data_IF_877803805024
#
_entry.id   IF_877803805024
#
_cell.length_a   1.000
_cell.length_b   1.000
_cell.length_c   1.000
_cell.angle_alpha   90.00
_cell.angle_beta   90.00
_cell.angle_gamma   90.00
#
_symmetry.space_group_name_H-M   'P 1'
#
loop_
_entity.id
_entity.type
_entity.pdbx_description
1 polymer ?
#
# COMPACT_ATOMS: atom_id res chain seq x y z
N UNK A 1 -51.96 12.91 0.72
CA UNK A 1 -51.38 11.98 1.11
C UNK A 1 -50.25 10.86 0.56
N UNK A 2 -48.70 11.43 0.73
CA UNK A 2 -48.13 10.44 -0.11
C UNK A 2 -47.34 9.74 0.66
N UNK A 3 -47.42 8.24 0.51
CA UNK A 3 -46.86 6.77 0.74
C UNK A 3 -45.60 6.86 1.07
N UNK A 4 -44.82 6.94 2.15
CA UNK A 4 -43.31 6.95 2.33
C UNK A 4 -43.54 5.13 2.23
N UNK A 5 -43.26 4.94 1.13
CA UNK A 5 -42.32 3.32 1.08
C UNK A 5 -41.62 3.07 2.35
N UNK A 6 -41.29 2.20 2.89
CA UNK A 6 -40.46 1.49 3.86
C UNK A 6 -39.17 1.06 3.28
N UNK A 7 -38.38 1.68 3.10
CA UNK A 7 -36.86 0.49 2.50
C UNK A 7 -36.86 -0.26 2.88
N UNK A 8 -36.06 -1.91 2.49
CA UNK A 8 -36.12 -2.89 3.14
C UNK A 8 -34.23 -2.33 3.36
N UNK A 9 -34.47 -3.02 5.17
CA UNK A 9 -33.31 -3.42 5.32
C UNK A 9 -32.64 -4.31 5.11
N UNK A 10 -31.19 -4.25 3.92
CA UNK A 10 -30.37 -4.61 3.80
C UNK A 10 -29.35 -5.45 5.01
N UNK A 11 -29.58 -6.90 5.20
CA UNK A 11 -28.66 -6.99 6.63
C UNK A 11 -27.78 -6.94 6.06
N UNK A 12 -26.30 -6.79 7.69
CA UNK A 12 -25.07 -6.95 7.05
C UNK A 12 -24.38 -7.63 6.84
N UNK A 13 -23.93 -8.31 5.66
CA UNK A 13 -23.58 -9.52 4.88
C UNK A 13 -22.11 -9.04 6.03
N UNK A 14 -21.46 -9.61 6.55
CA UNK A 14 -20.34 -10.43 7.27
C UNK A 14 -19.58 -10.76 5.65
N UNK A 15 -18.51 -10.25 5.48
CA UNK A 15 -17.43 -10.26 4.12
C UNK A 15 -17.02 -11.89 4.41
N UNK A 16 -16.96 -12.57 3.48
CA UNK A 16 -16.49 -14.14 3.75
C UNK A 16 -15.34 -13.70 4.05
N UNK A 17 -14.85 -15.33 5.06
CA UNK A 17 -13.39 -15.27 5.09
C UNK A 17 -12.75 -15.82 4.53
N UNK A 18 -11.35 -15.28 4.12
CA UNK A 18 -10.61 -15.31 3.37
C UNK A 18 -10.40 -16.92 2.51
N UNK A 19 -10.75 -16.80 0.98
CA UNK A 19 -10.13 -18.11 0.45
C UNK A 19 -8.24 -18.33 0.61
N UNK A 20 -7.96 -19.18 1.18
CA UNK A 20 -6.85 -19.65 1.56
C UNK A 20 -5.97 -20.42 0.28
N UNK A 21 -5.91 -19.46 -0.77
CA UNK A 21 -5.40 -20.80 -1.51
C UNK A 21 -3.84 -20.96 -1.62
N UNK A 22 -4.09 -22.26 -1.10
CA UNK A 22 -2.35 -23.28 -0.83
C UNK A 22 -1.83 -23.36 -2.05
N UNK A 23 -1.13 -22.43 -2.61
CA UNK A 23 0.03 -22.70 -3.51
C UNK A 23 1.14 -23.15 -2.91
N UNK A 24 1.70 -24.27 -3.15
CA UNK A 24 3.31 -24.96 -2.76
C UNK A 24 4.06 -24.03 -3.46
N UNK A 25 4.79 -23.41 -2.72
CA UNK A 25 5.71 -22.61 -3.00
C UNK A 25 6.86 -23.45 -3.07
N UNK A 26 7.62 -24.13 -3.94
CA UNK A 26 9.15 -24.95 -3.80
C UNK A 26 10.09 -23.94 -2.89
N UNK A 27 9.91 -24.40 -1.54
CA UNK A 27 11.58 -23.90 -0.97
C UNK A 27 12.70 -23.37 -1.84
N UNK A 28 12.95 -22.54 -2.35
CA UNK A 28 14.33 -22.40 -3.16
C UNK A 28 15.55 -21.96 -1.96
N UNK A 29 16.56 -23.41 -1.23
CA UNK A 29 17.36 -23.46 -0.43
C UNK A 29 18.52 -22.17 -1.25
N UNK A 30 18.40 -21.00 -0.33
CA UNK A 30 19.36 -20.11 -0.48
C UNK A 30 20.48 -20.67 0.78
N UNK A 31 21.73 -21.52 -0.09
CA UNK A 31 22.88 -21.43 0.77
C UNK A 31 23.81 -20.22 1.35
N UNK A 32 24.01 -20.38 2.63
CA UNK A 32 24.69 -20.19 3.26
C UNK A 32 25.79 -19.03 2.84
N UNK A 33 25.49 -17.81 2.46
CA UNK A 33 26.68 -17.10 2.34
C UNK A 33 27.59 -16.46 3.54
N UNK A 34 28.33 -17.69 3.79
CA UNK A 34 29.94 -17.27 4.95
C UNK A 34 30.27 -15.99 4.79
N UNK A 35 30.04 -15.30 5.58
CA UNK A 35 30.53 -13.87 6.06
C UNK A 35 32.16 -14.10 6.82
N UNK A 36 33.40 -14.79 5.67
CA UNK A 36 34.53 -14.31 6.24
C UNK A 36 35.76 -14.18 5.19
N UNK A 37 36.09 -13.53 4.75
CA UNK A 37 36.90 -12.55 4.05
C UNK A 37 37.10 -11.46 3.58
N UNK A 38 37.33 -10.65 4.36
CA UNK A 38 38.32 -9.13 4.25
C UNK A 38 39.51 -9.08 4.87
N UNK A 39 40.49 -9.50 3.79
CA UNK A 39 41.75 -9.45 3.63
C UNK A 39 42.14 -9.20 2.48
N UNK A 40 43.18 -7.97 2.57
CA UNK A 40 43.82 -7.30 1.93
C UNK A 40 43.49 -6.68 0.32
N UNK A 41 43.58 -5.35 0.81
CA UNK A 41 43.52 -4.26 0.03
C UNK A 41 44.93 -4.79 -1.19
N UNK A 42 44.85 -4.88 -2.40
CA UNK A 42 46.08 -4.77 -3.21
C UNK A 42 46.54 -3.85 -3.77
N UNK A 43 47.54 -4.02 -3.24
CA UNK A 43 48.70 -3.14 -3.80
C UNK A 43 49.10 -2.75 -5.12
N UNK A 44 48.99 -1.48 -5.36
CA UNK A 44 49.41 -0.82 -6.32
C UNK A 44 49.62 -1.59 -7.86
N UNK A 45 49.36 -2.88 -8.35
CA UNK A 45 50.12 -2.81 -9.65
C UNK A 45 50.21 -2.07 -10.61
N UNK A 46 51.18 -1.30 -11.18
CA UNK A 46 51.55 -1.19 -12.33
C UNK A 46 50.62 -1.45 -13.40
N UNK A 47 50.10 -0.80 -13.88
CA UNK A 47 49.43 -1.25 -15.20
C UNK A 47 50.23 -1.26 -16.16
N UNK A 48 50.99 -2.31 -16.51
CA UNK A 48 52.11 -2.32 -17.65
C UNK A 48 51.21 -2.32 -18.77
N UNK A 49 51.65 -1.54 -19.64
CA UNK A 49 51.20 -1.83 -21.37
C UNK A 49 50.13 -2.94 -21.65
N UNK A 50 48.92 -3.04 -21.53
CA UNK A 50 48.69 -3.88 -22.24
C UNK A 50 47.98 -3.54 -23.19
N UNK A 51 48.91 -4.64 -24.07
CA UNK A 51 48.47 -4.28 -25.91
C UNK A 51 47.07 -4.01 -26.18
N UNK A 52 47.79 -3.18 -27.34
CA UNK A 52 46.21 -2.29 -27.94
C UNK A 52 44.97 -2.93 -28.32
N UNK A 53 45.24 -4.17 -28.90
CA UNK A 53 44.34 -5.21 -28.79
C UNK A 53 43.61 -5.71 -27.67
N UNK A 54 44.05 -6.40 -26.73
CA UNK A 54 43.73 -6.62 -25.36
C UNK A 54 42.66 -5.48 -25.32
N UNK A 55 42.94 -4.64 -25.03
CA UNK A 55 42.22 -2.61 -24.78
C UNK A 55 41.29 -2.99 -25.62
N UNK A 56 41.74 -3.02 -26.89
CA UNK A 56 40.26 -2.73 -27.32
C UNK A 56 38.96 -4.14 -27.43
N UNK A 57 39.70 -5.30 -27.51
CA UNK A 57 38.96 -6.96 -26.83
C UNK A 57 38.29 -6.34 -25.65
N UNK A 58 38.82 -6.22 -24.42
CA UNK A 58 38.34 -5.57 -23.12
C UNK A 58 36.86 -4.38 -23.27
N UNK A 59 37.48 -3.20 -24.28
CA UNK A 59 35.93 -2.26 -24.01
C UNK A 59 34.88 -2.97 -24.89
N UNK A 60 35.30 -3.24 -25.71
CA UNK A 60 34.30 -4.21 -26.56
C UNK A 60 33.50 -5.37 -25.53
N UNK A 61 33.99 -6.24 -25.01
CA UNK A 61 33.13 -6.97 -23.86
C UNK A 61 32.84 -5.75 -22.63
N UNK A 62 33.44 -5.09 -22.58
CA UNK A 62 32.51 -4.51 -21.54
C UNK A 62 31.30 -3.53 -22.18
N UNK A 63 31.27 -3.07 -23.12
CA UNK A 63 30.52 -2.39 -23.87
C UNK A 63 29.19 -3.55 -24.14
N UNK A 64 29.19 -4.50 -24.67
CA UNK A 64 28.10 -5.55 -24.98
C UNK A 64 27.70 -5.97 -23.63
N UNK A 65 28.54 -6.62 -22.42
CA UNK A 65 28.07 -6.58 -21.16
C UNK A 65 27.08 -5.26 -20.65
N UNK A 66 27.48 -4.37 -20.91
CA UNK A 66 26.22 -3.22 -20.64
C UNK A 66 25.78 -2.87 -21.38
N UNK A 67 25.51 -3.28 -22.81
CA UNK A 67 24.23 -3.89 -23.78
C UNK A 67 23.34 -4.37 -22.86
N UNK A 68 23.59 -5.27 -22.40
CA UNK A 68 22.92 -6.49 -22.03
C UNK A 68 22.28 -6.14 -20.64
N UNK A 69 22.70 -5.54 -19.82
CA UNK A 69 22.09 -4.88 -18.49
C UNK A 69 21.15 -4.15 -19.06
N UNK A 70 20.86 -3.12 -19.67
CA UNK A 70 19.81 -2.07 -20.16
C UNK A 70 18.69 -3.07 -20.55
N UNK A 71 19.09 -3.59 -21.46
CA UNK A 71 17.53 -4.46 -22.14
C UNK A 71 16.75 -5.43 -20.85
N UNK A 72 17.44 -6.00 -19.92
CA UNK A 72 16.58 -6.73 -19.08
C UNK A 72 15.49 -6.05 -18.00
N UNK A 73 16.42 -4.87 -17.69
CA UNK A 73 15.53 -4.14 -16.62
C UNK A 73 14.02 -3.41 -17.92
N UNK A 74 14.26 -3.39 -19.29
CA UNK A 74 13.46 -3.13 -20.21
C UNK A 74 12.00 -4.14 -19.99
N UNK A 75 12.39 -4.69 -20.09
CA UNK A 75 11.60 -6.09 -20.33
C UNK A 75 10.86 -6.57 -19.29
N UNK A 76 10.89 -6.63 -18.11
CA UNK A 76 10.58 -6.88 -16.24
C UNK A 76 9.40 -5.34 -16.14
N UNK A 77 10.24 -4.18 -16.73
CA UNK A 77 9.31 -3.09 -16.51
C UNK A 77 7.73 -3.29 -17.40
N UNK A 78 8.27 -3.53 -18.28
CA UNK A 78 7.16 -3.98 -19.58
C UNK A 78 5.92 -5.25 -18.70
N UNK A 79 6.68 -6.30 -18.63
CA UNK A 79 6.04 -6.98 -18.21
C UNK A 79 4.72 -6.63 -16.91
N UNK A 80 5.59 -6.34 -15.83
CA UNK A 80 4.63 -5.77 -15.02
C UNK A 80 3.69 -4.76 -15.37
N UNK A 81 4.71 -3.65 -16.50
CA UNK A 81 3.23 -2.76 -16.94
C UNK A 81 2.32 -3.53 -17.79
N UNK A 82 2.41 -4.22 -18.37
CA UNK A 82 0.97 -5.17 -18.67
C UNK A 82 0.12 -5.84 -17.73
N UNK A 83 0.67 -6.28 -16.78
CA UNK A 83 0.57 -7.41 -15.97
C UNK A 83 -1.04 -5.88 -15.20
N UNK A 84 0.31 -4.81 -14.83
CA UNK A 84 -0.90 -3.60 -14.12
C UNK A 84 -1.88 -3.61 -15.33
N UNK A 85 -1.68 -3.18 -16.38
CA UNK A 85 -3.05 -2.69 -17.62
C UNK A 85 -4.50 -3.47 -17.24
N UNK A 86 -3.70 -4.78 -17.55
CA UNK A 86 -4.67 -6.20 -17.36
C UNK A 86 -5.20 -6.25 -16.11
N UNK A 87 -4.57 -5.75 -15.02
CA UNK A 87 -5.91 -6.04 -13.47
C UNK A 87 -6.44 -4.04 -13.55
N UNK A 88 -6.01 -3.42 -13.68
CA UNK A 88 -7.37 -2.12 -13.73
C UNK A 88 -8.22 -2.62 -14.49
N UNK A 89 -8.16 -3.16 -15.91
CA UNK A 89 -9.20 -3.87 -16.93
C UNK A 89 -9.84 -4.66 -16.41
N UNK A 90 -9.78 -5.89 -15.93
CA UNK A 90 -10.12 -7.01 -15.13
C UNK A 90 -10.96 -6.11 -13.76
N UNK A 91 -10.35 -5.62 -13.36
CA UNK A 91 -10.89 -4.52 -11.96
C UNK A 91 -12.46 -3.15 -12.69
N UNK A 92 -11.81 -3.06 -13.56
CA UNK A 92 -13.25 -2.24 -14.30
C UNK A 92 -14.33 -3.20 -15.03
N UNK A 93 -13.93 -4.19 -15.10
CA UNK A 93 -15.14 -5.16 -15.78
C UNK A 93 -15.69 -5.81 -14.57
N UNK A 94 -14.93 -6.07 -13.48
CA UNK A 94 -15.42 -6.86 -12.21
C UNK A 94 -16.73 -5.78 -11.80
N UNK A 95 -15.92 -4.23 -11.66
CA UNK A 95 -17.07 -3.52 -10.99
C UNK A 95 -18.33 -2.47 -12.37
N UNK A 96 -18.19 -2.96 -13.38
CA UNK A 96 -19.07 -2.47 -14.46
C UNK A 96 -20.29 -4.20 -14.32
N UNK A 97 -19.86 -4.71 -14.02
CA UNK A 97 -20.66 -5.80 -13.64
C UNK A 97 -21.44 -5.99 -11.90
N UNK A 98 -20.95 -5.53 -11.23
CA UNK A 98 -21.57 -5.43 -9.97
C UNK A 98 -20.55 -6.19 -8.85
N UNK A 99 -19.44 -6.68 -9.12
CA UNK A 99 -18.50 -7.62 -8.45
C UNK A 99 -17.63 -6.55 -8.25
N UNK A 100 -18.27 -6.18 -6.93
CA UNK A 100 -16.61 -5.00 -6.23
C UNK A 100 -15.71 -5.51 -5.70
N UNK A 101 -16.25 -7.17 -4.99
CA UNK A 101 -15.31 -7.50 -4.18
C UNK A 101 -13.58 -7.90 -5.11
N UNK A 102 -14.08 -8.93 -6.03
CA UNK A 102 -12.85 -9.10 -7.40
C UNK A 102 -11.75 -8.04 -8.00
N UNK A 103 -13.05 -7.10 -8.02
CA UNK A 103 -12.42 -5.73 -8.93
C UNK A 103 -11.61 -5.26 -7.41
N UNK A 104 -11.60 -4.92 -6.05
CA UNK A 104 -10.95 -4.41 -5.42
C UNK A 104 -9.22 -4.92 -5.39
N UNK A 105 -9.64 -6.58 -5.24
CA UNK A 105 -8.63 -7.60 -5.20
C UNK A 105 -7.74 -7.07 -6.74
N UNK A 106 -8.22 -6.77 -7.66
CA UNK A 106 -7.34 -6.39 -8.64
C UNK A 106 -6.61 -5.33 -9.15
N UNK A 107 -7.99 -4.13 -8.08
CA UNK A 107 -7.46 -2.89 -7.55
C UNK A 107 -5.47 -2.84 -6.59
N UNK A 108 -6.15 -3.66 -5.88
CA UNK A 108 -4.48 -4.18 -4.97
C UNK A 108 -3.49 -4.35 -5.32
N UNK A 109 -3.82 -5.20 -6.60
CA UNK A 109 -2.52 -5.94 -7.49
C UNK A 109 -2.08 -5.07 -8.09
N UNK A 110 -2.61 -3.99 -9.31
CA UNK A 110 -2.47 -3.11 -9.91
C UNK A 110 -2.15 -1.78 -9.43
N UNK A 111 -2.13 -1.19 -7.86
CA UNK A 111 -1.63 -0.48 -7.13
C UNK A 111 -0.09 -1.30 -6.38
N UNK A 112 0.27 -2.69 -6.27
CA UNK A 112 1.37 -2.98 -5.70
C UNK A 112 2.42 -2.69 -7.01
N UNK A 113 2.63 -1.63 -7.63
CA UNK A 113 3.88 -1.09 -8.21
C UNK A 113 4.18 0.25 -7.67
N UNK A 114 5.98 0.45 -7.92
CA UNK A 114 6.11 2.09 -6.85
C UNK A 114 5.97 3.17 -7.91
N UNK A 115 5.31 2.85 -9.43
CA UNK A 115 5.27 4.37 -10.14
C UNK A 115 3.60 4.47 -10.82
N UNK A 116 3.16 4.63 -9.66
CA UNK A 116 1.68 4.90 -10.47
C UNK A 116 1.40 5.83 -11.07
N UNK A 117 1.48 6.89 -10.87
CA UNK A 117 0.81 7.66 -11.75
C UNK A 117 0.06 8.40 -11.78
N UNK A 118 -0.64 8.08 -13.30
CA UNK A 118 -2.16 8.81 -13.29
C UNK A 118 -3.05 7.20 -13.53
N UNK A 119 -2.72 5.95 -13.36
CA UNK A 119 -3.17 5.09 -12.39
C UNK A 119 -3.34 4.76 -10.85
N UNK A 120 -2.68 5.64 -10.31
CA UNK A 120 -3.15 5.80 -8.84
C UNK A 120 -4.35 6.20 -8.80
N UNK A 121 -4.96 7.39 -9.79
CA UNK A 121 -5.84 8.20 -9.52
C UNK A 121 -7.07 7.26 -10.12
N UNK A 122 -7.30 6.40 -11.17
CA UNK A 122 -8.44 6.10 -12.14
C UNK A 122 -8.26 4.51 -10.83
N UNK A 123 -7.49 4.17 -10.59
CA UNK A 123 -7.69 3.20 -9.14
C UNK A 123 -8.14 3.49 -8.14
N UNK A 124 -7.89 4.36 -7.81
CA UNK A 124 -8.91 5.05 -6.22
C UNK A 124 -10.13 5.48 -6.33
N UNK A 125 -10.48 6.14 -7.48
CA UNK A 125 -11.86 6.54 -7.95
C UNK A 125 -12.57 5.57 -8.26
N UNK A 126 -11.92 4.20 -9.07
CA UNK A 126 -12.66 3.09 -9.43
C UNK A 126 -12.92 2.13 -7.53
N UNK A 127 -12.22 2.39 -6.63
CA UNK A 127 -11.78 1.54 -5.11
C UNK A 127 -13.39 2.37 -4.86
N UNK A 128 -13.30 3.65 -4.72
CA UNK A 128 -14.58 4.30 -3.97
C UNK A 128 -15.72 3.60 -5.10
N UNK A 129 -16.00 3.78 -5.86
CA UNK A 129 -17.11 3.62 -6.46
C UNK A 129 -17.18 2.07 -5.88
N UNK A 130 -16.72 1.40 -5.80
CA UNK A 130 -17.25 -0.26 -5.90
C UNK A 130 -17.55 -0.10 -3.95
N UNK A 131 -16.74 0.54 -3.37
CA UNK A 131 -16.74 1.13 -1.87
C UNK A 131 -18.54 1.12 -1.66
N UNK A 132 -18.97 2.39 -2.22
CA UNK A 132 -20.15 3.17 -2.27
C UNK A 132 -21.33 1.93 -2.97
N UNK A 133 -21.04 1.25 -3.78
CA UNK A 133 -22.03 0.21 -4.25
C UNK A 133 -22.38 -0.82 -3.57
N UNK A 134 -21.21 -1.15 -2.16
CA UNK A 134 -21.21 -2.13 -1.51
C UNK A 134 -21.64 -1.48 -0.30
N UNK A 135 -22.38 -0.15 0.16
CA UNK A 135 -23.06 0.61 1.45
C UNK A 135 -21.93 0.87 2.09
N UNK A 136 -20.64 1.24 1.85
CA UNK A 136 -19.52 1.03 2.40
C UNK A 136 -18.95 3.19 2.31
N UNK A 137 -19.79 3.78 2.86
CA UNK A 137 -19.70 5.02 2.53
C UNK A 137 -18.82 5.80 3.36
N UNK A 138 -18.14 5.71 4.41
CA UNK A 138 -17.12 5.96 5.37
C UNK A 138 -15.94 5.82 4.59
N UNK A 139 -15.68 4.33 4.03
CA UNK A 139 -14.58 4.06 3.17
C UNK A 139 -14.72 5.08 1.67
N UNK A 140 -15.77 4.57 0.80
CA UNK A 140 -15.73 5.43 -0.08
C UNK A 140 -15.21 7.41 0.01
N UNK A 141 -15.92 7.51 1.08
CA UNK A 141 -15.36 9.06 1.66
C UNK A 141 -14.05 9.47 1.52
N UNK A 142 -13.48 8.28 2.42
CA UNK A 142 -12.13 8.52 2.57
C UNK A 142 -11.47 8.49 1.74
N UNK A 143 -11.25 7.56 0.31
CA UNK A 143 -10.71 7.06 -0.90
C UNK A 143 -10.84 8.77 -1.86
N UNK A 144 -12.18 9.06 -1.59
CA UNK A 144 -12.42 10.49 -2.28
C UNK A 144 -11.34 11.50 -1.83
N UNK A 145 -11.37 11.87 -0.57
CA UNK A 145 -10.59 13.10 0.05
C UNK A 145 -9.02 12.59 -0.44
N UNK A 146 -8.38 11.41 -0.46
CA UNK A 146 -7.42 11.22 -0.63
C UNK A 146 -7.06 11.40 -1.80
N UNK A 147 -8.10 11.46 -3.10
CA UNK A 147 -8.07 11.91 -4.33
C UNK A 147 -7.72 13.72 -4.06
N UNK A 148 -8.80 14.20 -3.18
CA UNK A 148 -8.43 15.58 -3.50
C UNK A 148 -7.46 16.02 -2.85
N UNK A 149 -7.08 15.12 -1.49
CA UNK A 149 -6.19 15.74 -1.00
C UNK A 149 -4.49 15.88 -1.81
N UNK A 150 -4.62 14.69 -2.16
CA UNK A 150 -2.70 14.71 -3.23
C UNK A 150 -2.83 14.44 -4.54
N UNK A 151 -4.11 14.25 -5.21
CA UNK A 151 -3.91 14.21 -6.61
C UNK A 151 -5.17 15.68 -7.78
N UNK A 152 -5.39 16.74 -6.50
CA UNK A 152 -6.18 17.45 -7.13
C UNK A 152 -5.39 18.75 -6.74
N UNK A 153 -4.80 18.54 -5.35
CA UNK A 153 -3.91 19.64 -4.71
C UNK A 153 -2.56 19.13 -5.23
N UNK A 154 -1.85 20.13 -4.93
CA UNK A 154 -0.14 20.03 -5.35
C UNK A 154 0.45 19.62 -3.97
N UNK A 155 0.81 18.22 -3.92
CA UNK A 155 1.17 17.94 -2.77
C UNK A 155 2.22 18.20 -2.65
N UNK A 156 2.50 18.54 -1.38
CA UNK A 156 4.35 19.06 -0.78
C UNK A 156 4.69 17.73 -0.67
N UNK A 157 5.69 17.00 -1.70
CA UNK A 157 6.92 16.36 -2.07
C UNK A 157 7.54 16.95 -0.43
N UNK A 158 7.91 16.37 0.12
CA UNK A 158 8.80 16.82 1.68
C UNK A 158 9.80 15.54 1.68
N UNK A 159 10.93 15.76 1.49
CA UNK A 159 12.34 14.68 1.54
C UNK A 159 12.01 14.56 3.07
N UNK A 160 11.37 12.93 3.17
CA UNK A 160 11.68 12.15 4.55
C UNK A 160 12.78 12.42 5.27
N UNK A 161 13.14 11.68 6.48
CA UNK A 161 14.47 11.90 7.29
C UNK A 161 15.22 10.92 6.42
N UNK A 162 14.82 9.55 5.73
CA UNK A 162 15.44 8.40 5.02
C UNK A 162 15.77 8.82 3.55
N UNK A 163 15.91 10.25 2.94
CA UNK A 163 15.81 10.95 1.37
C UNK A 163 14.76 10.25 0.88
N UNK A 164 13.69 9.95 0.91
CA UNK A 164 12.63 9.29 -0.19
C UNK A 164 11.52 10.50 0.50
N UNK A 165 10.70 10.48 -1.00
CA UNK A 165 9.81 11.56 -0.86
C UNK A 165 8.57 11.27 -0.14
N UNK A 166 7.85 11.67 1.01
CA UNK A 166 7.01 11.74 1.83
C UNK A 166 5.64 12.76 1.15
N UNK A 167 4.75 12.43 0.46
CA UNK A 167 3.39 13.17 0.14
C UNK A 167 2.70 13.54 1.83
N UNK A 168 2.59 14.85 1.84
CA UNK A 168 1.59 15.58 2.99
C UNK A 168 0.95 16.90 2.60
N UNK A 169 -0.15 16.55 3.56
CA UNK A 169 -1.02 17.79 3.07
C UNK A 169 -0.71 18.94 4.18
N UNK A 170 -0.34 20.29 3.13
CA UNK A 170 -0.11 21.06 3.44
C UNK A 170 -1.30 21.63 4.77
N UNK A 171 -2.18 21.91 4.94
CA UNK A 171 -3.14 22.54 5.77
C UNK A 171 -2.90 21.36 6.90
N UNK A 172 -2.59 19.91 7.17
CA UNK A 172 -2.49 19.13 8.43
C UNK A 172 -1.64 20.11 9.88
N UNK A 173 -1.19 21.31 9.47
CA UNK A 173 -0.75 21.92 10.60
C UNK A 173 -1.18 22.05 11.67
N UNK A 174 -2.55 22.83 11.27
CA UNK A 174 -3.81 23.58 12.57
C UNK A 174 -4.81 22.74 13.36
N UNK A 175 -4.97 21.67 13.29
CA UNK A 175 -5.98 20.90 14.43
C UNK A 175 -4.88 20.03 15.29
N UNK A 176 -5.19 20.53 16.57
CA UNK A 176 -4.84 19.89 17.57
C UNK A 176 -5.48 18.23 17.59
N UNK A 177 -4.50 17.31 16.86
CA UNK A 177 -4.44 15.50 17.36
C UNK A 177 -4.82 15.58 18.36
N UNK A 178 -5.32 14.66 19.18
CA UNK A 178 -5.17 13.75 20.22
C UNK A 178 -5.20 11.80 20.19
N UNK A 179 -4.23 11.24 20.43
CA UNK A 179 -4.13 10.05 20.31
C UNK A 179 -5.32 9.39 20.37
N UNK A 180 -5.61 8.18 19.49
CA UNK A 180 -6.70 7.19 19.90
C UNK A 180 -7.16 6.46 21.42
N UNK A 181 -8.21 6.79 21.93
CA UNK A 181 -8.48 6.10 23.12
C UNK A 181 -7.96 4.93 23.26
N UNK A 182 -7.50 3.87 24.13
CA UNK A 182 -7.23 2.89 24.47
C UNK A 182 -7.81 2.18 24.38
N UNK A 183 -9.58 2.34 24.57
CA UNK A 183 -10.64 1.55 24.35
C UNK A 183 -10.79 1.31 22.51
N UNK A 184 -9.98 2.02 21.70
CA UNK A 184 -10.86 1.70 20.59
C UNK A 184 -9.38 0.39 19.90
N UNK A 185 -9.97 -0.36 19.24
CA UNK A 185 -9.22 -1.34 18.80
C UNK A 185 -8.63 -1.53 17.33
N UNK A 186 -7.85 -0.64 16.88
CA UNK A 186 -7.82 -0.98 15.46
C UNK A 186 -6.96 -2.15 15.00
N UNK A 187 -7.62 -3.19 14.21
CA UNK A 187 -7.33 -3.96 13.51
C UNK A 187 -5.86 -3.76 12.68
N UNK A 188 -4.81 -4.94 12.77
CA UNK A 188 -3.62 -4.53 11.56
C UNK A 188 -3.84 -4.47 10.64
N UNK A 189 -3.32 -3.93 9.94
CA UNK A 189 -4.12 -3.32 8.44
C UNK A 189 -3.29 -4.93 7.85
N UNK A 190 -4.03 -4.93 6.42
CA UNK A 190 -3.12 -5.96 5.80
C UNK A 190 -2.16 -5.49 5.08
N UNK A 191 -1.35 -6.22 4.91
CA UNK A 191 -0.34 -6.66 4.29
C UNK A 191 0.18 -7.46 3.06
N UNK A 192 -0.61 -7.37 1.67
CA UNK A 192 -0.30 -8.37 0.90
C UNK A 192 1.02 -9.17 0.24
N UNK A 193 1.04 -10.30 -0.06
CA UNK A 193 2.42 -10.77 -0.77
C UNK A 193 2.96 -9.83 -2.27
N UNK A 194 2.17 -9.31 -2.59
CA UNK A 194 2.19 -8.28 -4.07
C UNK A 194 3.15 -7.07 -3.26
N UNK A 195 2.63 -6.33 -2.27
CA UNK A 195 3.19 -5.08 -1.96
C UNK A 195 4.74 -5.23 -1.41
N UNK A 196 5.02 -6.86 -0.48
CA UNK A 196 6.45 -6.92 0.38
C UNK A 196 7.46 -7.37 -1.01
N UNK A 197 6.37 -8.11 -2.67
CA UNK A 197 7.89 -8.39 -3.69
C UNK A 197 8.10 -7.21 -4.10
N UNK A 198 7.31 -5.75 -4.19
CA UNK A 198 7.67 -5.04 -4.85
C UNK A 198 8.30 -3.85 -3.54
N UNK A 199 8.52 -4.70 -2.58
CA UNK A 199 9.34 -3.54 -1.44
C UNK A 199 8.71 -2.67 -1.08
N UNK A 200 7.75 -2.22 -1.15
CA UNK A 200 6.72 -1.37 -0.48
C UNK A 200 6.74 -1.16 1.32
N UNK A 201 6.91 -0.22 1.43
CA UNK A 201 7.26 0.00 3.06
C UNK A 201 6.93 1.83 3.13
N UNK A 202 7.00 1.78 4.79
CA UNK A 202 6.59 3.30 4.91
C UNK A 202 5.55 3.97 6.04
N UNK A 203 5.69 4.86 6.45
CA UNK A 203 4.86 5.38 7.37
C UNK A 203 3.61 5.89 7.05
N UNK A 204 2.50 5.28 7.46
CA UNK A 204 1.10 6.07 7.03
C UNK A 204 0.45 6.93 8.41
N UNK A 205 -0.06 7.97 8.16
CA UNK A 205 -0.39 8.99 9.21
C UNK A 205 -2.29 9.15 8.81
N UNK A 206 -3.19 8.99 9.42
CA UNK A 206 -4.22 9.14 9.39
C UNK A 206 -4.91 9.75 10.70
N UNK A 207 -5.90 10.83 10.61
CA UNK A 207 -6.50 11.48 11.37
C UNK A 207 -7.93 11.05 11.24
N UNK A 208 -9.18 11.21 12.08
CA UNK A 208 -10.17 10.43 12.09
C UNK A 208 -11.24 11.09 13.17
N UNK A 209 -12.26 11.04 12.92
CA UNK A 209 -13.30 11.29 14.47
C UNK A 209 -14.06 10.11 14.88
N UNK A 210 -14.35 10.09 15.65
CA UNK A 210 -15.33 9.14 16.15
C UNK A 210 -16.79 9.83 16.47
N UNK A 211 -17.67 8.73 15.45
CA UNK A 211 -19.27 9.55 16.00
C UNK A 211 -19.39 8.70 17.37
N UNK A 212 -20.36 9.17 17.84
CA UNK A 212 -21.60 8.42 19.02
C UNK A 212 -21.44 6.87 19.10
N UNK A 213 -21.68 5.91 18.21
CA UNK A 213 -21.53 4.33 18.05
C UNK A 213 -19.93 4.05 18.39
N UNK A 214 -19.36 5.32 18.51
CA UNK A 214 -17.48 4.59 18.47
C UNK A 214 -17.19 4.01 16.96
N UNK A 215 -17.80 4.35 16.00
CA UNK A 215 -17.16 3.93 14.57
C UNK A 215 -16.68 5.21 13.57
N UNK A 216 -15.45 5.04 13.34
CA UNK A 216 -14.92 6.02 12.33
C UNK A 216 -15.18 6.75 11.61
N UNK A 217 -15.29 8.30 11.37
CA UNK A 217 -15.79 8.97 10.43
C UNK A 217 -14.46 9.74 10.02
N UNK A 218 -14.68 10.32 9.17
CA UNK A 218 -13.94 11.80 7.91
C UNK A 218 -12.60 11.53 8.45
N UNK A 219 -12.34 10.18 7.91
CA UNK A 219 -11.12 9.52 7.75
C UNK A 219 -10.64 10.47 6.55
N UNK A 220 -9.23 10.55 6.93
CA UNK A 220 -8.11 11.91 6.13
C UNK A 220 -6.79 11.00 6.48
N UNK A 221 -6.24 10.68 5.15
CA UNK A 221 -4.78 10.45 5.01
C UNK A 221 -4.06 11.75 4.99
N UNK A 222 -3.16 12.13 6.28
CA UNK A 222 -2.16 13.12 6.61
C UNK A 222 -0.70 12.84 5.94
N UNK A 223 -0.17 11.82 5.70
CA UNK A 223 1.27 11.13 5.19
C UNK A 223 1.03 9.84 4.72
N UNK A 224 1.96 9.83 3.56
CA UNK A 224 1.93 8.32 2.74
C UNK A 224 3.05 8.52 1.93
N UNK A 225 4.06 7.41 2.02
CA UNK A 225 4.91 6.76 0.89
C UNK A 225 4.12 6.38 -0.30
N UNK A 226 3.10 5.77 -0.24
CA UNK A 226 2.44 5.13 -1.16
C UNK A 226 0.61 4.96 -1.02
N UNK A 227 0.05 4.86 -2.13
CA UNK A 227 -1.39 4.75 -2.19
C UNK A 227 -1.79 3.50 -1.78
N UNK A 228 -1.29 2.14 -1.86
CA UNK A 228 -1.78 1.16 -1.38
C UNK A 228 -1.78 1.03 -0.02
N UNK A 229 -0.85 1.61 0.78
CA UNK A 229 -0.77 1.57 1.92
C UNK A 229 -1.72 2.47 2.73
N UNK A 230 -2.05 3.59 2.09
CA UNK A 230 -2.88 4.40 2.61
C UNK A 230 -3.82 4.08 2.52
N UNK A 231 -4.61 2.92 1.20
CA UNK A 231 -6.21 2.24 1.47
C UNK A 231 -5.95 1.17 2.18
N UNK A 232 -4.91 0.57 2.51
CA UNK A 232 -5.35 -0.64 3.52
C UNK A 232 -4.79 0.17 5.26
N UNK A 233 -4.16 1.02 5.37
CA UNK A 233 -4.37 1.83 6.56
C UNK A 233 -6.00 2.21 6.88
N UNK A 234 -6.55 2.94 5.76
CA UNK A 234 -8.35 3.61 5.79
C UNK A 234 -9.15 2.37 6.00
N UNK A 235 -8.75 1.28 5.61
CA UNK A 235 -9.35 -0.03 5.90
C UNK A 235 -9.43 -0.48 7.26
N UNK A 236 -7.88 -0.88 7.64
CA UNK A 236 -8.08 -0.99 9.16
C UNK A 236 -8.62 0.38 10.09
N UNK A 237 -8.61 1.28 9.58
CA UNK A 237 -9.53 2.15 10.78
C UNK A 237 -10.51 2.05 10.42
N UNK A 238 -11.00 1.87 9.13
CA UNK A 238 -13.10 1.96 9.54
C UNK A 238 -13.32 0.58 9.54
N UNK A 239 -12.65 -0.67 9.88
CA UNK A 239 -12.88 -1.69 11.07
C UNK A 239 -12.08 -1.54 11.88
N UNK A 240 -11.84 -0.77 12.56
CA UNK A 240 -11.84 -0.48 14.24
C UNK A 240 -13.16 -0.69 15.03
N UNK A 241 -13.07 -1.16 16.14
CA UNK A 241 -14.21 -1.24 16.97
C UNK A 241 -13.85 -1.19 18.72
N UNK A 242 -14.90 -0.18 19.16
CA UNK A 242 -14.95 -0.09 20.43
C UNK A 242 -14.44 -1.80 21.50
N UNK A 243 -13.42 -1.41 22.37
CA UNK A 243 -13.93 -2.13 23.34
C UNK A 243 -15.18 -2.26 23.77
N UNK A 244 -15.70 -3.37 24.68
CA UNK A 244 -17.00 -3.67 25.19
C UNK A 244 -16.57 -3.35 26.56
N UNK A 245 -15.86 -2.28 26.51
CA UNK A 245 -16.19 -2.14 28.50
C UNK A 245 -17.29 -1.41 28.94
N UNK A 246 -17.53 -0.95 30.44
CA UNK A 246 -18.63 -0.37 30.96
C UNK A 246 -17.91 1.44 30.18
N UNK A 247 -19.37 1.48 29.35
CA UNK A 247 -19.59 2.54 28.79
C UNK A 247 -18.33 3.52 28.57
N UNK A 248 -17.00 3.28 27.87
CA UNK A 248 -15.84 4.34 27.54
C UNK A 248 -16.36 5.53 27.08
N UNK A 249 -15.73 6.98 27.88
CA UNK A 249 -16.58 8.35 27.87
C UNK A 249 -15.86 9.02 26.44
N UNK A 250 -16.54 8.71 25.15
CA UNK A 250 -15.34 9.09 23.86
C UNK A 250 -15.59 10.75 23.85
N UNK A 251 -14.73 11.29 24.16
CA UNK A 251 -15.02 12.74 23.82
C UNK A 251 -15.40 13.37 22.48
N UNK A 252 -16.71 13.90 21.75
CA UNK A 252 -17.16 14.05 20.89
C UNK A 252 -16.48 15.45 20.72
N UNK A 253 -16.28 15.21 19.39
CA UNK A 253 -15.54 16.83 18.79
C UNK A 253 -14.03 16.55 18.38
N UNK A 254 -13.24 15.14 18.65
CA UNK A 254 -11.94 15.20 18.91
C UNK A 254 -11.32 14.79 17.96
N UNK A 255 -10.63 15.07 17.21
CA UNK A 255 -9.95 14.25 15.96
C UNK A 255 -8.72 13.60 16.28
N UNK A 256 -8.89 12.31 16.41
CA UNK A 256 -7.49 11.79 16.38
C UNK A 256 -6.80 11.22 15.68
N UNK A 257 -5.56 10.99 15.83
CA UNK A 257 -4.54 10.59 14.82
C UNK A 257 -3.55 9.76 15.34
N UNK A 258 -3.14 8.54 14.64
CA UNK A 258 -2.94 7.40 14.30
C UNK A 258 -1.75 7.26 13.59
N UNK A 259 -0.92 6.31 13.43
CA UNK A 259 -0.08 6.22 12.69
C UNK A 259 0.64 4.47 12.93
N UNK A 260 0.84 4.00 10.87
CA UNK A 260 0.38 2.71 10.83
C UNK A 260 1.85 2.90 10.33
N UNK A 261 2.63 1.68 10.66
CA UNK A 261 4.36 1.61 9.95
C UNK A 261 4.60 0.49 9.19
N UNK A 262 4.24 0.45 7.76
CA UNK A 262 3.84 -0.63 7.31
C UNK A 262 5.76 -1.04 6.95
N UNK A 263 6.17 -2.47 7.53
CA UNK A 263 7.91 -2.81 7.45
C UNK A 263 7.70 -4.33 7.16
N UNK A 264 9.54 -4.87 6.39
CA UNK A 264 9.26 -6.05 5.67
C UNK A 264 8.89 -6.94 6.53
N UNK A 265 9.18 -6.95 7.88
CA UNK A 265 9.42 -8.34 9.06
C UNK A 265 7.69 -8.26 9.39
N UNK A 266 6.28 -7.47 9.02
CA UNK A 266 5.17 -7.46 9.20
C UNK A 266 5.00 -9.12 8.32
N UNK A 267 5.52 -9.73 7.69
CA UNK A 267 5.22 -10.86 6.88
C UNK A 267 5.45 -12.25 7.94
N UNK A 268 6.14 -12.54 8.60
CA UNK A 268 6.58 -13.43 9.33
C UNK A 268 5.75 -14.09 10.16
N UNK A 269 5.44 -12.88 11.09
CA UNK A 269 4.40 -13.21 12.71
C UNK A 269 3.01 -13.62 12.26
N UNK A 270 2.62 -12.88 11.01
CA UNK A 270 0.82 -13.39 10.64
C UNK A 270 0.69 -14.67 10.73
N UNK A 271 2.02 -15.74 9.89
CA UNK A 271 1.71 -16.88 9.53
C UNK A 271 2.14 -17.85 10.65
N UNK A 272 2.64 -17.76 11.79
CA UNK A 272 2.82 -18.13 12.81
C UNK A 272 1.69 -18.42 13.54
N UNK A 273 0.61 -17.45 13.52
CA UNK A 273 -0.14 -17.28 14.99
C UNK A 273 -1.61 -18.02 14.40
N UNK A 274 -1.66 -18.35 13.20
CA UNK A 274 -2.61 -19.31 12.69
C UNK A 274 -2.72 -20.17 12.36
N UNK A 275 -1.81 -21.38 12.38
CA UNK A 275 -1.15 -22.81 12.91
C UNK A 275 -1.16 -23.02 14.24
N UNK A 276 -1.88 -22.36 15.01
CA UNK A 276 -1.44 -22.84 16.54
C UNK A 276 -3.06 -22.61 16.89
#
# INVERSE_FOLDING_TARGET
>A
MWNIASRPMIPATRLPPGYAHRMRFRKWIGDDMNESDYDESPRGRKIEELDPSKRIALIAILLLVAGTQISCGSMWQRVREGERVVAVESARDYARNGKCAPALFSLDRAQATLKLGTYARKSTTMRARCYEKLGLTELASAHLRLLADFYDQKPIAVEGRDGQPVLRIADATQSTHVPPPSSLKIPRPRYEPSAQRSGIVGRVVISFDLARDGRPTNIRVLEMPHILLATWAIEAIAESELRKTKKPMIPLGEHYLTILNFEWRWAEESQAGQDS
#
